data_IF_915875876035
#
_entry.id   IF_915875876035
#
_cell.length_a   1.000
_cell.length_b   1.000
_cell.length_c   1.000
_cell.angle_alpha   90.00
_cell.angle_beta   90.00
_cell.angle_gamma   90.00
#
_symmetry.space_group_name_H-M   'P 1'
#
loop_
_entity.id
_entity.type
_entity.pdbx_description
1 polymer ?
#
# COMPACT_ATOMS: atom_id res chain seq x y z
N UNK A 1 -44.31 68.85 -21.75
CA UNK A 1 -45.00 67.35 -22.07
C UNK A 1 -44.59 66.36 -22.00
N UNK A 2 -44.28 65.12 -20.71
CA UNK A 2 -43.90 64.01 -21.23
C UNK A 2 -45.56 63.25 -22.27
N UNK A 3 -44.54 62.49 -23.36
CA UNK A 3 -45.50 61.71 -24.17
C UNK A 3 -44.12 60.62 -24.49
N UNK A 4 -44.69 59.67 -24.47
CA UNK A 4 -43.35 58.35 -24.77
C UNK A 4 -42.73 58.03 -26.13
N UNK A 5 -41.34 57.85 -26.13
CA UNK A 5 -40.95 57.39 -27.44
C UNK A 5 -41.57 55.26 -26.93
N UNK A 6 -42.09 55.05 -28.18
CA UNK A 6 -42.00 53.73 -28.12
C UNK A 6 -41.44 53.28 -29.08
N UNK A 7 -40.35 51.94 -28.56
CA UNK A 7 -39.37 51.08 -28.99
C UNK A 7 -39.73 49.87 -28.97
N UNK A 8 -40.12 49.34 -30.27
CA UNK A 8 -40.37 47.80 -30.93
C UNK A 8 -39.24 46.75 -30.37
N UNK A 9 -39.93 46.44 -28.97
CA UNK A 9 -38.60 44.93 -28.80
C UNK A 9 -39.34 44.17 -29.39
N UNK A 10 -38.79 43.15 -30.24
CA UNK A 10 -39.35 42.16 -30.44
C UNK A 10 -38.71 40.95 -30.05
N UNK A 11 -39.81 40.06 -29.43
CA UNK A 11 -39.23 38.84 -28.86
C UNK A 11 -38.99 38.15 -29.33
N UNK A 12 -37.03 37.81 -29.36
CA UNK A 12 -36.89 35.86 -29.69
C UNK A 12 -37.18 35.95 -28.88
N UNK A 13 -38.06 34.77 -29.03
CA UNK A 13 -38.13 33.75 -27.89
C UNK A 13 -37.37 32.40 -28.23
N UNK A 14 -35.64 32.40 -27.44
CA UNK A 14 -35.07 31.51 -27.12
C UNK A 14 -35.52 30.19 -26.77
N UNK A 15 -36.36 29.29 -27.62
CA UNK A 15 -36.69 27.73 -27.29
C UNK A 15 -35.67 27.08 -27.15
N UNK A 16 -35.30 27.09 -25.40
CA UNK A 16 -34.13 26.27 -24.71
C UNK A 16 -34.95 24.98 -25.17
N UNK A 17 -34.78 23.93 -26.08
CA UNK A 17 -34.85 22.86 -26.00
C UNK A 17 -34.56 21.86 -24.63
N UNK A 18 -35.37 21.62 -23.92
CA UNK A 18 -35.21 20.92 -22.64
C UNK A 18 -35.45 19.72 -23.40
N UNK A 19 -33.91 19.06 -23.84
CA UNK A 19 -33.72 17.52 -24.16
C UNK A 19 -34.01 17.10 -22.69
N UNK A 20 -34.99 15.85 -22.56
CA UNK A 20 -34.89 14.92 -21.47
C UNK A 20 -33.49 14.54 -21.14
N UNK A 21 -33.64 14.54 -20.17
CA UNK A 21 -31.85 13.81 -19.58
C UNK A 21 -31.94 12.52 -20.07
N UNK A 22 -31.63 11.82 -20.75
CA UNK A 22 -31.36 10.36 -21.14
C UNK A 22 -31.48 9.31 -20.34
N UNK A 23 -32.42 8.57 -19.94
CA UNK A 23 -31.81 7.84 -18.60
C UNK A 23 -30.80 6.93 -19.06
N UNK A 24 -29.51 7.28 -18.01
CA UNK A 24 -28.23 6.16 -18.24
C UNK A 24 -28.81 5.07 -18.12
N UNK A 25 -27.90 4.15 -19.15
CA UNK A 25 -28.37 2.88 -19.57
C UNK A 25 -28.50 2.04 -17.72
N UNK A 26 -29.78 1.38 -17.50
CA UNK A 26 -29.47 0.87 -16.36
C UNK A 26 -28.42 -0.28 -15.62
N UNK A 27 -28.07 0.80 -15.06
CA UNK A 27 -26.66 -0.32 -14.68
C UNK A 27 -26.51 -1.79 -14.85
N UNK A 28 -25.57 -2.18 -15.39
CA UNK A 28 -25.77 -3.83 -15.50
C UNK A 28 -26.02 -4.71 -14.62
N UNK A 29 -25.66 -4.25 -13.33
CA UNK A 29 -25.94 -4.83 -11.93
C UNK A 29 -26.09 -3.85 -11.08
N UNK A 30 -27.51 -4.20 -10.48
CA UNK A 30 -27.97 -4.09 -9.18
C UNK A 30 -27.00 -4.26 -7.72
N UNK A 31 -26.61 -2.91 -7.18
CA UNK A 31 -25.38 -3.41 -6.07
C UNK A 31 -26.63 -3.47 -5.24
N UNK A 32 -26.12 -4.51 -3.90
CA UNK A 32 -26.67 -4.37 -3.06
C UNK A 32 -26.10 -3.46 -0.98
N UNK A 33 -26.39 -2.53 -1.53
CA UNK A 33 -24.73 -1.83 -0.24
C UNK A 33 -25.23 -1.79 0.95
N UNK A 34 -26.49 -2.09 1.83
CA UNK A 34 -26.72 -2.80 3.00
C UNK A 34 -27.37 -3.95 2.87
N UNK A 35 -27.13 -4.79 2.10
CA UNK A 35 -27.06 -6.34 2.23
C UNK A 35 -26.15 -6.76 3.94
N UNK A 36 -26.61 -7.39 4.83
CA UNK A 36 -25.50 -8.18 5.48
C UNK A 36 -24.56 -8.82 5.00
N UNK A 37 -23.40 -8.95 5.37
CA UNK A 37 -22.21 -9.46 5.20
C UNK A 37 -21.75 -9.71 6.46
N UNK A 38 -20.58 -10.87 5.86
CA UNK A 38 -19.70 -11.65 7.21
C UNK A 38 -18.60 -11.14 6.49
N UNK A 39 -17.86 -11.22 8.35
CA UNK A 39 -16.32 -11.00 8.54
C UNK A 39 -15.57 -12.43 8.92
N UNK A 40 -14.42 -13.17 7.79
CA UNK A 40 -14.37 -14.63 7.96
C UNK A 40 -12.77 -14.38 7.44
N UNK A 41 -11.85 -14.54 8.75
CA UNK A 41 -10.50 -14.79 8.01
C UNK A 41 -9.60 -15.48 9.18
N UNK A 42 -8.86 -16.23 8.19
CA UNK A 42 -7.42 -17.20 9.22
C UNK A 42 -6.48 -17.05 9.24
N UNK A 43 -5.70 -17.35 10.37
CA UNK A 43 -4.62 -17.43 10.96
C UNK A 43 -3.60 -18.38 11.23
N UNK A 44 -2.66 -18.89 10.22
CA UNK A 44 -2.07 -19.88 10.10
C UNK A 44 -0.47 -20.29 9.98
N UNK A 45 0.28 -21.14 10.16
CA UNK A 45 1.68 -21.17 10.07
C UNK A 45 1.79 -22.22 9.07
N UNK A 46 1.44 -22.88 8.74
CA UNK A 46 1.42 -24.67 8.12
C UNK A 46 2.43 -24.81 7.12
N UNK A 47 2.25 -23.67 6.11
CA UNK A 47 3.12 -23.04 4.97
C UNK A 47 4.73 -22.45 5.30
N UNK A 48 5.06 -22.93 6.50
CA UNK A 48 6.51 -22.61 6.83
C UNK A 48 7.29 -23.86 6.77
N UNK A 49 8.57 -23.49 6.29
CA UNK A 49 9.26 -24.81 6.15
C UNK A 49 9.71 -24.82 7.52
N UNK A 50 9.39 -25.78 8.29
CA UNK A 50 10.17 -25.99 9.80
C UNK A 50 11.78 -26.16 10.40
N UNK A 51 12.44 -25.71 9.28
CA UNK A 51 13.85 -25.72 9.06
C UNK A 51 13.89 -23.79 9.18
N UNK A 52 13.40 -22.99 8.92
CA UNK A 52 13.64 -22.02 9.13
C UNK A 52 12.84 -21.33 10.68
N UNK A 53 11.78 -21.71 11.29
CA UNK A 53 10.96 -21.34 12.70
C UNK A 53 10.96 -22.80 13.52
N UNK A 54 11.31 -22.64 14.35
CA UNK A 54 11.18 -23.05 15.35
C UNK A 54 9.63 -23.65 15.95
N UNK A 55 9.33 -25.00 16.10
CA UNK A 55 7.86 -25.17 16.77
C UNK A 55 6.90 -23.99 17.92
N UNK A 56 8.07 -23.81 18.34
CA UNK A 56 7.62 -23.39 19.97
C UNK A 56 7.32 -21.66 18.67
N UNK A 57 8.22 -20.85 18.30
CA UNK A 57 8.07 -19.85 17.25
C UNK A 57 6.92 -19.44 16.79
N UNK A 58 6.89 -20.73 15.46
CA UNK A 58 5.52 -21.15 15.08
C UNK A 58 4.09 -20.54 15.86
N UNK A 59 4.44 -22.01 16.94
CA UNK A 59 2.89 -21.84 17.61
C UNK A 59 2.49 -20.63 18.17
N UNK A 60 3.65 -19.49 18.94
CA UNK A 60 4.13 -18.07 19.50
C UNK A 60 2.84 -17.50 18.61
N UNK A 61 3.93 -16.91 17.54
CA UNK A 61 3.82 -16.46 16.23
C UNK A 61 2.17 -16.38 15.88
N UNK A 62 1.57 -17.81 15.46
CA UNK A 62 0.19 -17.94 14.96
C UNK A 62 -1.07 -17.01 15.95
N UNK A 63 -0.55 -17.36 17.40
CA UNK A 63 -1.27 -16.82 18.32
C UNK A 63 -1.43 -15.14 18.37
N UNK A 64 -0.08 -14.72 17.90
CA UNK A 64 -0.17 -13.14 17.35
C UNK A 64 -1.09 -12.56 16.41
N UNK A 65 -0.97 -13.39 15.29
CA UNK A 65 -1.60 -13.41 14.09
C UNK A 65 -2.89 -13.90 14.93
N UNK A 66 -3.50 -14.52 15.17
CA UNK A 66 -4.96 -14.77 15.78
C UNK A 66 -4.91 -13.56 16.96
N UNK A 67 -4.59 -12.99 17.33
CA UNK A 67 -4.65 -11.81 18.24
C UNK A 67 -5.26 -10.88 17.33
N UNK A 68 -4.23 -10.46 16.20
CA UNK A 68 -4.42 -9.02 15.09
C UNK A 68 -5.78 -9.44 14.67
N UNK A 69 -6.23 -10.60 14.04
CA UNK A 69 -7.30 -10.64 13.32
C UNK A 69 -8.71 -10.62 14.08
N UNK A 70 -8.36 -11.01 15.60
CA UNK A 70 -9.72 -10.61 16.49
C UNK A 70 -9.89 -9.32 16.83
N UNK A 71 -8.62 -8.48 17.11
CA UNK A 71 -8.66 -7.04 17.06
C UNK A 71 -8.98 -6.50 15.89
N UNK A 72 -8.31 -6.55 14.41
CA UNK A 72 -9.54 -6.55 13.30
C UNK A 72 -10.97 -6.56 13.54
N UNK A 73 -11.22 -7.81 13.91
CA UNK A 73 -12.76 -8.69 13.59
C UNK A 73 -13.57 -7.56 14.30
N UNK A 74 -13.14 -7.03 15.54
CA UNK A 74 -14.33 -6.05 16.41
C UNK A 74 -14.21 -4.98 15.81
N UNK A 75 -13.49 -4.30 14.69
CA UNK A 75 -13.73 -3.06 14.59
C UNK A 75 -15.42 -2.74 13.95
N UNK A 76 -16.01 -1.44 13.72
CA UNK A 76 -17.15 -1.71 13.43
C UNK A 76 -17.52 -1.59 11.83
N UNK A 77 -16.56 -1.30 11.25
CA UNK A 77 -16.87 -1.80 9.39
C UNK A 77 -16.23 -3.19 9.80
N UNK A 78 -15.90 -3.62 10.47
CA UNK A 78 -15.20 -5.26 10.10
C UNK A 78 -16.56 -6.55 11.14
N UNK A 79 -16.69 -6.07 12.16
CA UNK A 79 -17.93 -6.90 12.63
C UNK A 79 -19.23 -7.22 12.23
N UNK A 80 -19.71 -6.05 11.58
CA UNK A 80 -21.14 -6.44 10.75
C UNK A 80 -20.97 -5.56 9.27
N UNK A 81 -19.96 -6.05 8.11
CA UNK A 81 -20.47 -5.42 7.13
C UNK A 81 -21.32 -5.43 6.70
N UNK A 82 -21.97 -4.72 5.73
CA UNK A 82 -22.92 -4.00 4.78
C UNK A 82 -22.64 -3.36 3.46
N UNK A 83 -23.12 -4.79 2.57
CA UNK A 83 -22.96 -5.01 1.29
C UNK A 83 -22.07 -5.50 0.80
N UNK A 84 -20.99 -5.96 1.72
CA UNK A 84 -19.52 -6.56 1.33
C UNK A 84 -19.21 -7.71 2.22
N UNK A 85 -18.77 -9.10 1.85
CA UNK A 85 -18.48 -9.87 2.32
C UNK A 85 -16.92 -10.03 2.56
N UNK A 86 -16.20 -9.77 3.89
CA UNK A 86 -14.80 -9.77 4.32
C UNK A 86 -14.06 -11.10 4.10
N UNK A 87 -13.29 -11.14 3.31
CA UNK A 87 -12.50 -12.61 3.79
C UNK A 87 -11.36 -12.47 3.27
N UNK A 88 -10.27 -13.13 4.20
CA UNK A 88 -8.77 -13.10 4.45
C UNK A 88 -8.15 -13.97 5.06
N UNK A 89 -6.76 -13.66 5.24
CA UNK A 89 -6.38 -14.81 6.07
C UNK A 89 -4.70 -14.30 6.14
N UNK A 90 -3.50 -14.41 7.52
CA UNK A 90 -2.98 -13.76 8.35
C UNK A 90 -1.86 -15.02 8.00
N UNK A 91 -0.38 -14.93 7.70
CA UNK A 91 0.65 -16.11 7.80
C UNK A 91 1.95 -14.89 7.71
N UNK A 92 3.12 -16.31 7.73
CA UNK A 92 4.18 -15.78 7.94
C UNK A 92 4.79 -15.57 6.15
N UNK A 93 6.18 -15.38 5.88
CA UNK A 93 6.42 -15.40 4.43
C UNK A 93 6.93 -16.64 4.56
N UNK A 94 6.98 -16.63 3.36
CA UNK A 94 7.36 -18.12 2.77
C UNK A 94 8.96 -18.01 2.70
N UNK A 95 9.47 -16.78 2.33
CA UNK A 95 10.67 -16.38 2.36
C UNK A 95 11.33 -15.54 3.61
N UNK A 96 12.25 -15.51 4.43
CA UNK A 96 12.68 -14.27 5.48
C UNK A 96 13.52 -15.00 6.01
N UNK A 97 14.56 -13.91 6.38
CA UNK A 97 15.85 -14.02 6.87
C UNK A 97 15.81 -15.07 7.84
N UNK A 98 16.94 -15.97 7.46
CA UNK A 98 17.17 -16.57 8.60
C UNK A 98 18.28 -16.19 9.48
N UNK A 99 18.19 -15.36 10.19
CA UNK A 99 19.01 -14.20 10.73
C UNK A 99 18.15 -14.32 12.32
N UNK A 100 18.48 -15.00 13.16
CA UNK A 100 17.98 -15.00 14.30
C UNK A 100 17.53 -14.34 15.11
N UNK A 101 18.21 -13.05 15.21
CA UNK A 101 18.10 -11.47 16.04
C UNK A 101 16.74 -11.16 15.55
N UNK A 102 15.90 -11.31 14.19
CA UNK A 102 15.12 -10.55 13.67
C UNK A 102 13.84 -11.61 14.03
N UNK A 103 12.29 -10.49 14.41
CA UNK A 103 11.37 -11.07 14.42
C UNK A 103 10.79 -11.50 13.36
N UNK A 104 9.93 -13.10 13.23
CA UNK A 104 9.49 -13.37 12.17
C UNK A 104 8.40 -12.41 11.33
N UNK A 105 8.76 -12.33 10.16
CA UNK A 105 7.82 -11.42 9.06
C UNK A 105 6.93 -12.12 8.43
N UNK A 106 5.49 -11.19 8.46
CA UNK A 106 4.12 -12.19 7.64
C UNK A 106 3.41 -10.97 7.06
N UNK A 107 2.25 -11.24 6.87
CA UNK A 107 1.53 -10.33 6.17
C UNK A 107 0.33 -11.10 6.31
N UNK A 108 -1.05 -10.20 5.79
CA UNK A 108 -2.21 -11.09 5.49
C UNK A 108 -3.20 -9.58 5.07
N UNK A 109 -3.92 -10.27 4.81
CA UNK A 109 -5.03 -9.84 3.44
C UNK A 109 -6.46 -9.81 3.82
N UNK A 110 -7.20 -8.88 4.01
CA UNK A 110 -8.99 -8.44 4.24
C UNK A 110 -9.19 -7.83 2.78
N UNK A 111 -10.12 -8.20 2.02
CA UNK A 111 -10.81 -8.47 0.41
C UNK A 111 -12.24 -8.08 0.80
N UNK A 112 -12.86 -7.11 0.26
CA UNK A 112 -14.42 -6.55 0.43
C UNK A 112 -14.83 -7.10 -0.58
N UNK A 113 -15.32 -8.43 -0.89
CA UNK A 113 -17.04 -8.80 -2.08
C UNK A 113 -17.53 -8.06 -1.97
N UNK A 114 -18.02 -7.37 -2.55
CA UNK A 114 -19.63 -6.49 -2.68
C UNK A 114 -20.51 -7.59 -3.30
N UNK A 115 -21.80 -7.16 -2.90
CA UNK A 115 -23.39 -7.89 -3.50
C UNK A 115 -23.64 -7.07 -4.65
N UNK A 116 -23.93 -8.11 -5.35
CA UNK A 116 -25.27 -7.43 -6.27
C UNK A 116 -26.28 -8.50 -6.37
N UNK A 117 -27.44 -7.99 -7.70
CA UNK A 117 -29.00 -8.72 -7.01
C UNK A 117 -28.91 -9.40 -8.92
N UNK A 118 -28.54 -10.59 -8.59
CA UNK A 118 -28.92 -11.36 -10.20
C UNK A 118 -30.04 -11.63 -10.93
N UNK A 119 -30.17 -11.94 -11.75
CA UNK A 119 -31.53 -12.26 -12.37
C UNK A 119 -32.66 -12.66 -11.81
N UNK A 120 -32.21 -13.43 -10.96
CA UNK A 120 -33.42 -14.47 -10.52
C UNK A 120 -33.79 -14.10 -8.86
N UNK A 121 -32.87 -12.51 -8.69
CA UNK A 121 -33.13 -11.70 -7.80
C UNK A 121 -32.86 -11.66 -6.20
N UNK A 122 -31.35 -12.75 -6.46
CA UNK A 122 -30.87 -13.56 -5.18
C UNK A 122 -29.51 -12.67 -5.11
N UNK A 123 -29.33 -12.29 -4.29
CA UNK A 123 -27.70 -11.78 -4.10
C UNK A 123 -26.78 -12.79 -4.34
N UNK A 124 -25.76 -12.09 -5.18
CA UNK A 124 -24.48 -13.10 -5.52
C UNK A 124 -23.45 -12.10 -5.13
N UNK A 125 -22.72 -12.66 -4.79
CA UNK A 125 -21.10 -12.11 -3.75
C UNK A 125 -19.89 -11.79 -5.47
N UNK A 126 -19.57 -10.89 -5.79
CA UNK A 126 -18.14 -10.80 -6.21
C UNK A 126 -17.01 -11.35 -6.28
N UNK A 127 -16.16 -12.30 -6.58
CA UNK A 127 -15.03 -13.04 -6.34
C UNK A 127 -14.60 -11.64 -6.73
N UNK A 128 -12.52 -11.50 -6.36
CA UNK A 128 -11.93 -10.78 -7.11
C UNK A 128 -11.57 -9.36 -6.81
N UNK A 129 -11.89 -8.73 -5.86
CA UNK A 129 -12.00 -6.69 -5.98
C UNK A 129 -10.71 -7.06 -5.75
N UNK A 130 -10.44 -5.54 -5.71
CA UNK A 130 -8.99 -5.33 -5.38
C UNK A 130 -8.68 -4.09 -4.68
N UNK A 131 -10.37 -4.03 -3.83
CA UNK A 131 -10.80 -3.34 -2.60
C UNK A 131 -9.79 -4.26 -1.13
N UNK A 132 -8.95 -3.54 -0.58
CA UNK A 132 -8.17 -4.59 0.24
C UNK A 132 -7.66 -3.83 1.45
N UNK A 133 -7.72 -4.61 2.14
CA UNK A 133 -6.77 -3.80 3.64
C UNK A 133 -5.12 -5.26 3.17
N UNK A 134 -4.26 -4.45 2.99
CA UNK A 134 -2.76 -5.44 3.20
C UNK A 134 -2.25 -5.54 4.76
N UNK A 135 -1.96 -6.41 5.77
CA UNK A 135 -1.50 -6.48 6.56
C UNK A 135 0.02 -6.36 6.60
N UNK A 136 1.31 -5.69 6.50
CA UNK A 136 2.32 -5.88 6.88
C UNK A 136 2.89 -5.96 8.02
N UNK A 137 3.40 -7.42 8.69
CA UNK A 137 3.70 -7.82 10.00
C UNK A 137 5.29 -8.17 10.31
N UNK A 138 5.86 -7.11 11.25
CA UNK A 138 7.60 -7.18 10.98
C UNK A 138 8.13 -7.19 9.73
N UNK A 139 7.17 -6.86 8.30
CA UNK A 139 7.63 -6.97 7.43
C UNK A 139 7.97 -5.23 6.88
N UNK A 140 8.50 -4.22 6.64
CA UNK A 140 8.20 -3.11 6.22
C UNK A 140 8.41 -3.15 4.29
N UNK A 141 9.45 -3.94 4.35
CA UNK A 141 9.27 -4.23 2.47
C UNK A 141 8.06 -4.63 2.02
N UNK A 142 6.68 -5.14 2.54
CA UNK A 142 5.64 -5.46 1.69
C UNK A 142 4.76 -4.05 1.69
N UNK A 143 5.37 -3.61 2.97
CA UNK A 143 4.67 -2.19 2.72
C UNK A 143 4.64 -1.00 2.04
N UNK A 144 5.39 -0.86 1.31
CA UNK A 144 5.87 0.12 0.35
C UNK A 144 6.00 -0.19 -1.31
N UNK A 145 5.93 0.87 -2.14
CA UNK A 145 6.26 0.40 -3.37
C UNK A 145 7.59 0.55 -3.75
N UNK A 146 7.97 -1.18 -3.81
CA UNK A 146 9.50 -1.50 -4.09
C UNK A 146 9.91 -0.60 -5.28
N UNK A 147 11.19 -0.19 -5.41
CA UNK A 147 12.07 -0.31 -5.88
C UNK A 147 13.45 -0.24 -6.31
N UNK A 148 13.80 -1.80 -7.24
CA UNK A 148 15.03 -2.35 -7.90
C UNK A 148 15.35 -3.15 -6.88
N UNK A 149 16.41 -4.03 -6.45
CA UNK A 149 17.01 -5.08 -6.10
C UNK A 149 16.21 -5.71 -5.00
N UNK A 150 15.83 -6.98 -5.26
CA UNK A 150 15.08 -8.19 -4.37
C UNK A 150 16.02 -8.40 -3.23
N UNK A 151 17.12 -8.19 -2.84
CA UNK A 151 18.13 -8.53 -1.62
C UNK A 151 17.72 -7.30 -0.02
N UNK A 152 17.43 -7.82 0.88
CA UNK A 152 16.54 -7.22 1.79
C UNK A 152 17.35 -6.27 2.26
N UNK A 153 19.18 -6.22 2.17
CA UNK A 153 20.01 -5.17 2.86
C UNK A 153 20.15 -3.95 1.59
N UNK A 154 19.55 -4.49 0.89
CA UNK A 154 20.00 -3.21 -0.59
C UNK A 154 18.88 -3.07 -1.14
N UNK A 155 17.75 -3.65 -0.53
CA UNK A 155 16.14 -3.50 -1.16
C UNK A 155 15.66 -1.53 -0.92
N UNK A 156 15.54 -1.10 -2.05
CA UNK A 156 15.21 0.59 -1.84
C UNK A 156 13.20 0.56 -2.06
N UNK A 157 13.08 1.29 -1.72
CA UNK A 157 11.51 1.59 -1.73
C UNK A 157 11.60 3.24 -2.03
N UNK A 158 10.30 3.49 -2.49
CA UNK A 158 9.82 5.23 -2.46
C UNK A 158 8.96 5.04 -0.95
N UNK A 159 10.03 6.84 -0.73
CA UNK A 159 9.49 7.20 0.93
C UNK A 159 7.72 7.59 0.59
N UNK A 160 7.10 7.29 1.25
CA UNK A 160 5.66 7.57 1.02
C UNK A 160 5.48 9.02 1.68
N UNK A 161 4.13 9.34 0.93
CA UNK A 161 4.35 10.89 1.87
C UNK A 161 3.20 10.90 2.96
N UNK A 162 3.62 11.69 4.62
CA UNK A 162 2.72 11.58 5.43
C UNK A 162 2.06 13.10 5.07
N UNK A 163 0.42 12.48 5.08
CA UNK A 163 -0.40 13.09 4.76
C UNK A 163 -1.26 13.22 5.92
N UNK A 164 -1.12 12.64 7.34
CA UNK A 164 -1.52 12.73 8.32
C UNK A 164 -1.65 12.11 9.63
N UNK A 165 -2.45 11.96 10.76
CA UNK A 165 -2.37 11.05 11.56
C UNK A 165 -3.85 10.27 12.07
N UNK A 166 -4.03 9.10 12.05
CA UNK A 166 -4.75 8.79 12.91
C UNK A 166 -5.06 8.24 13.86
N UNK A 167 -5.83 8.47 14.81
CA UNK A 167 -5.75 7.82 16.68
C UNK A 167 -4.00 8.03 16.76
N UNK A 168 -3.54 8.90 16.58
CA UNK A 168 -1.79 9.34 17.00
C UNK A 168 -1.06 8.49 16.23
N UNK A 169 -1.45 7.61 15.11
CA UNK A 169 -0.18 6.83 14.09
C UNK A 169 -0.57 7.17 12.95
N UNK A 170 1.14 7.70 12.46
CA UNK A 170 1.46 8.73 11.08
C UNK A 170 0.28 7.76 10.05
N UNK A 171 -0.18 8.48 9.12
CA UNK A 171 -0.71 7.92 8.08
C UNK A 171 0.03 8.47 6.66
N UNK A 172 0.75 7.57 5.95
CA UNK A 172 1.06 8.13 4.78
C UNK A 172 0.42 7.68 3.51
N UNK A 173 1.11 8.27 2.30
CA UNK A 173 0.16 7.79 1.13
C UNK A 173 1.28 7.27 0.20
N UNK A 174 1.32 6.13 -0.79
CA UNK A 174 1.67 5.84 -1.48
C UNK A 174 1.37 6.80 -2.84
N UNK A 175 2.43 6.37 -4.36
CA UNK A 175 1.88 7.17 -5.72
C UNK A 175 1.13 6.56 -6.15
N UNK A 176 0.70 5.59 -6.26
CA UNK A 176 -0.69 4.64 -6.22
C UNK A 176 -1.60 5.18 -5.37
N UNK A 177 -2.10 5.87 -4.51
CA UNK A 177 -2.86 6.43 -3.58
C UNK A 177 -3.06 6.01 -2.66
N UNK A 178 -2.74 5.10 -2.32
CA UNK A 178 -3.00 3.85 -1.49
C UNK A 178 -2.57 4.77 -0.20
N UNK A 179 -3.30 4.32 0.95
CA UNK A 179 -3.15 5.28 2.47
C UNK A 179 -2.96 3.73 3.33
N UNK A 180 -1.55 4.27 4.21
CA UNK A 180 -0.59 3.80 4.66
C UNK A 180 -0.75 3.90 6.38
N UNK A 181 -1.56 3.28 7.20
CA UNK A 181 -1.63 3.39 8.57
C UNK A 181 -0.33 2.90 9.07
N UNK A 182 0.85 3.35 9.96
CA UNK A 182 1.99 2.71 10.19
C UNK A 182 1.79 2.96 11.74
N UNK A 183 1.59 1.69 12.30
CA UNK A 183 1.76 1.06 13.90
C UNK A 183 3.36 1.12 14.40
N UNK A 184 3.88 1.88 14.90
CA UNK A 184 5.47 1.89 15.66
C UNK A 184 5.20 1.61 17.30
N UNK A 185 6.41 0.88 17.50
CA UNK A 185 7.17 1.21 19.21
C UNK A 185 8.09 2.64 18.90
N UNK A 186 7.70 3.61 19.54
CA UNK A 186 8.23 5.24 20.03
C UNK A 186 8.30 5.48 18.81
N UNK A 187 9.67 6.47 18.46
CA UNK A 187 9.55 7.91 17.64
C UNK A 187 10.59 7.68 16.34
N UNK A 188 11.07 6.72 16.43
CA UNK A 188 11.85 5.74 15.19
C UNK A 188 10.96 5.57 14.02
N UNK A 189 11.46 5.85 12.80
CA UNK A 189 11.04 5.70 11.83
C UNK A 189 11.44 3.64 11.50
N UNK A 190 10.50 3.51 10.33
CA UNK A 190 10.91 1.80 10.25
C UNK A 190 11.77 1.98 9.25
N UNK A 191 12.29 2.85 8.74
CA UNK A 191 13.06 3.10 7.40
C UNK A 191 14.00 4.33 7.51
N UNK A 192 15.23 4.52 6.91
CA UNK A 192 16.32 5.40 6.86
C UNK A 192 16.14 5.71 4.79
N UNK A 193 16.60 7.15 4.94
CA UNK A 193 16.73 7.98 3.63
C UNK A 193 18.29 6.74 2.88
N UNK A 194 18.27 6.39 1.75
CA UNK A 194 19.34 5.72 1.14
C UNK A 194 20.04 6.93 0.21
N UNK A 195 21.36 6.91 0.70
CA UNK A 195 22.71 8.15 0.39
C UNK A 195 22.56 7.77 -1.32
N UNK A 196 22.73 9.00 -2.49
CA UNK A 196 22.82 8.79 -3.80
C UNK A 196 24.29 7.47 -3.99
N UNK A 197 25.29 7.76 -3.15
CA UNK A 197 26.12 6.83 -3.31
C UNK A 197 25.65 5.21 -3.01
N UNK A 198 25.20 5.31 -2.18
CA UNK A 198 24.44 3.57 -1.39
C UNK A 198 23.88 3.21 -2.84
N UNK A 199 23.04 4.09 -3.37
CA UNK A 199 21.81 3.60 -4.28
C UNK A 199 22.86 3.23 -5.94
N UNK A 200 23.82 4.16 -5.89
CA UNK A 200 24.33 3.50 -7.06
C UNK A 200 25.33 2.47 -7.36
N UNK A 201 26.01 2.23 -5.92
CA UNK A 201 26.90 1.23 -5.25
C UNK A 201 25.91 0.02 -5.72
N UNK A 202 24.71 0.15 -5.02
CA UNK A 202 23.99 -1.24 -5.15
C UNK A 202 23.69 -1.89 -6.60
N UNK A 203 23.44 -0.69 -7.63
CA UNK A 203 22.88 -1.36 -8.58
C UNK A 203 24.02 -1.30 -9.27
N UNK A 204 25.13 -1.14 -8.97
CA UNK A 204 26.49 -1.25 -9.65
C UNK A 204 26.74 -3.14 -9.52
N UNK A 205 26.18 -3.34 -8.53
CA UNK A 205 26.73 -4.38 -7.51
C UNK A 205 25.62 -5.54 -8.36
N UNK A 206 24.40 -5.11 -8.64
CA UNK A 206 23.51 -5.94 -9.28
C UNK A 206 24.11 -6.19 -10.47
N UNK A 207 24.55 -5.31 -11.53
CA UNK A 207 24.76 -5.26 -13.20
C UNK A 207 26.23 -6.15 -13.12
N UNK A 208 26.74 -5.73 -12.32
CA UNK A 208 28.37 -6.53 -11.95
C UNK A 208 28.25 -8.19 -12.00
N UNK A 209 27.04 -8.54 -11.02
CA UNK A 209 26.30 -9.85 -11.48
C UNK A 209 25.92 -10.05 -12.20
N UNK A 210 24.73 -9.68 -12.69
CA UNK A 210 24.42 -10.10 -14.40
C UNK A 210 25.51 -10.40 -15.24
N UNK A 211 26.91 -9.78 -15.11
CA UNK A 211 27.66 -9.69 -16.10
C UNK A 211 28.37 -10.98 -16.34
N UNK A 212 28.45 -11.51 -15.25
CA UNK A 212 28.84 -12.85 -15.01
C UNK A 212 28.01 -14.39 -15.55
N UNK A 213 26.64 -13.75 -15.28
CA UNK A 213 25.33 -14.58 -15.40
C UNK A 213 25.30 -14.51 -17.48
N UNK A 214 25.90 -13.45 -17.61
CA UNK A 214 25.07 -13.09 -19.51
C UNK A 214 25.70 -13.90 -20.28
N UNK A 215 24.85 -13.85 -21.65
CA UNK A 215 25.74 -15.02 -22.51
C UNK A 215 26.85 -13.79 -23.45
N UNK A 216 28.10 -14.20 -24.13
CA UNK A 216 28.80 -13.92 -24.76
C UNK A 216 28.89 -12.91 -25.77
N UNK A 217 27.65 -12.48 -26.14
CA UNK A 217 27.25 -11.38 -27.18
C UNK A 217 26.30 -10.51 -26.74
N UNK A 218 26.40 -9.78 -24.84
CA UNK A 218 25.63 -9.32 -24.39
C UNK A 218 26.33 -7.69 -24.44
N UNK A 219 25.58 -7.02 -25.24
CA UNK A 219 27.11 -5.57 -25.50
C UNK A 219 26.34 -4.90 -24.19
N UNK A 220 25.22 -4.75 -23.89
CA UNK A 220 24.29 -3.95 -22.89
C UNK A 220 24.84 -3.93 -21.73
N UNK A 221 25.02 -4.87 -21.18
CA UNK A 221 25.26 -4.83 -19.56
C UNK A 221 26.40 -4.53 -18.93
N UNK A 222 27.78 -4.98 -19.91
CA UNK A 222 28.76 -4.07 -19.52
C UNK A 222 28.79 -2.68 -19.87
N UNK A 223 28.37 -1.94 -20.72
CA UNK A 223 28.20 -0.53 -20.67
C UNK A 223 27.55 0.12 -19.69
N UNK A 224 26.31 -0.92 -19.17
CA UNK A 224 25.52 -0.11 -17.73
C UNK A 224 26.56 -0.42 -16.48
N UNK A 225 27.16 -1.39 -16.58
CA UNK A 225 28.19 -1.21 -15.67
C UNK A 225 29.24 0.09 -15.30
N UNK A 226 29.78 0.48 -16.86
CA UNK A 226 30.92 1.05 -16.99
C UNK A 226 30.27 2.37 -16.47
N UNK A 227 29.33 3.02 -17.03
CA UNK A 227 28.03 4.23 -16.86
C UNK A 227 28.03 4.43 -15.45
N UNK A 228 27.77 3.66 -14.52
CA UNK A 228 27.49 3.39 -12.96
C UNK A 228 28.77 3.97 -12.40
N UNK A 229 30.02 2.93 -13.24
CA UNK A 229 31.65 3.26 -12.33
C UNK A 229 31.88 4.85 -12.72
N UNK A 230 31.41 5.36 -13.70
CA UNK A 230 31.66 6.64 -14.11
C UNK A 230 31.26 7.52 -13.33
N UNK A 231 29.40 7.33 -13.18
CA UNK A 231 28.77 8.47 -12.13
C UNK A 231 29.51 7.90 -10.70
N UNK A 232 30.00 7.48 -10.46
CA UNK A 232 30.53 6.94 -8.88
C UNK A 232 31.85 7.73 -9.24
N UNK A 233 32.71 7.39 -10.07
CA UNK A 233 33.61 8.34 -10.13
C UNK A 233 33.44 9.83 -10.12
N UNK A 234 32.48 10.09 -10.70
CA UNK A 234 32.35 11.76 -10.99
C UNK A 234 31.55 12.45 -10.01
N UNK A 235 30.44 11.40 -8.97
CA UNK A 235 30.07 12.31 -7.65
C UNK A 235 30.86 12.85 -6.85
N UNK A 236 30.59 13.88 -6.46
CA UNK A 236 31.19 14.92 -5.32
C UNK A 236 31.35 14.31 -4.35
N UNK A 237 32.05 14.63 -3.27
CA UNK A 237 32.29 13.78 -1.61
C UNK A 237 31.24 14.72 -1.15
N UNK A 238 30.17 16.18 -1.58
CA UNK A 238 28.74 16.55 -0.72
C UNK A 238 27.46 15.48 -1.72
N UNK A 239 27.47 15.58 -2.67
CA UNK A 239 26.53 14.19 -3.29
C UNK A 239 26.38 12.95 -3.10
N UNK A 240 27.64 12.63 -2.82
CA UNK A 240 27.38 11.29 -2.05
C UNK A 240 26.75 10.90 -0.99
N UNK A 241 26.75 11.92 0.38
CA UNK A 241 25.78 11.63 1.15
C UNK A 241 24.47 12.24 0.92
N UNK A 242 23.87 13.25 -0.25
CA UNK A 242 22.37 13.61 -0.51
C UNK A 242 21.73 12.38 -0.68
N UNK A 243 20.48 12.35 -0.12
CA UNK A 243 19.51 11.47 -0.10
C UNK A 243 19.24 11.17 -1.49
N UNK A 244 19.15 9.80 -2.22
CA UNK A 244 18.98 9.51 -3.50
C UNK A 244 17.20 9.90 -3.84
N UNK A 245 17.30 10.75 -4.93
CA UNK A 245 15.70 10.85 -5.20
C UNK A 245 15.89 9.71 -6.72
N UNK A 246 14.96 9.22 -7.22
CA UNK A 246 14.74 8.55 -8.03
C UNK A 246 13.75 8.99 -8.93
N UNK A 247 14.51 9.30 -10.28
CA UNK A 247 13.89 10.43 -11.64
C UNK A 247 14.16 9.47 -12.46
N UNK A 248 12.92 9.69 -13.22
CA UNK A 248 13.00 8.92 -14.92
C UNK A 248 13.85 7.33 -15.10
N UNK A 249 13.50 6.86 -16.20
CA UNK A 249 13.93 5.45 -16.70
C UNK A 249 14.83 5.46 -17.32
N UNK A 250 16.31 5.11 -17.54
CA UNK A 250 17.14 4.91 -18.47
C UNK A 250 18.07 4.01 -18.12
N UNK A 251 17.87 2.75 -19.01
CA UNK A 251 18.72 1.47 -18.85
C UNK A 251 19.92 2.07 -18.36
N UNK A 252 20.76 2.65 -19.42
CA UNK A 252 22.24 3.09 -19.27
C UNK A 252 22.74 3.87 -17.93
N UNK A 253 21.84 4.65 -17.48
CA UNK A 253 22.08 5.70 -16.57
C UNK A 253 21.59 4.97 -15.63
N UNK A 254 22.28 5.73 -14.38
CA UNK A 254 21.44 5.08 -12.78
C UNK A 254 20.14 6.55 -12.58
N UNK A 255 19.06 5.87 -12.64
CA UNK A 255 18.00 6.60 -12.57
C UNK A 255 17.63 7.78 -11.19
N UNK A 256 19.24 8.97 -11.39
CA UNK A 256 18.59 9.89 -10.14
C UNK A 256 18.18 11.17 -10.60
N UNK A 257 17.45 12.17 -9.59
CA UNK A 257 17.23 13.04 -9.96
C UNK A 257 18.66 14.06 -9.90
N UNK A 258 18.72 15.28 -11.17
CA UNK A 258 19.65 16.16 -10.43
C UNK A 258 19.98 16.10 -9.45
N UNK A 259 21.54 17.17 -9.09
CA UNK A 259 21.49 17.40 -7.66
C UNK A 259 20.91 19.33 -7.23
N UNK A 260 19.97 18.84 -6.42
CA UNK A 260 18.93 19.90 -5.95
C UNK A 260 18.00 20.11 -6.27
N UNK A 261 18.07 19.01 -7.09
CA UNK A 261 16.15 18.74 -7.36
C UNK A 261 15.41 18.25 -6.68
N UNK A 262 14.19 19.17 -6.18
CA UNK A 262 13.53 17.98 -5.63
C UNK A 262 12.09 17.06 -6.66
N UNK A 263 12.71 17.23 -7.96
CA UNK A 263 11.69 16.05 -8.50
C UNK A 263 12.40 14.64 -8.17
N UNK A 264 11.75 13.74 -8.66
CA UNK A 264 11.48 12.31 -8.29
C UNK A 264 11.31 11.91 -7.17
N UNK A 265 11.07 10.76 -6.67
CA UNK A 265 10.56 10.36 -5.53
C UNK A 265 11.98 10.11 -4.37
N UNK A 266 12.00 10.62 -3.33
CA UNK A 266 12.96 9.90 -2.36
C UNK A 266 13.25 8.41 -1.97
N UNK A 267 14.21 8.21 -1.93
CA UNK A 267 14.41 6.49 -1.75
C UNK A 267 14.67 6.29 -0.45
N UNK A 268 14.34 5.15 -0.03
CA UNK A 268 14.74 4.93 1.57
C UNK A 268 14.31 3.28 1.56
N UNK A 269 15.11 2.36 2.74
CA UNK A 269 15.90 1.31 2.79
C UNK A 269 15.33 1.07 4.55
N UNK A 270 14.94 -0.16 4.65
CA UNK A 270 14.54 -0.67 6.33
C UNK A 270 15.04 -0.11 7.20
N UNK A 271 15.16 -0.09 8.38
CA UNK A 271 15.95 0.78 9.46
C UNK A 271 16.15 -0.42 10.08
N UNK A 272 17.21 -1.66 10.39
CA UNK A 272 16.79 -2.92 10.88
C UNK A 272 17.37 -2.39 12.29
N UNK A 273 17.49 -1.53 12.90
CA UNK A 273 17.85 -1.26 14.43
C UNK A 273 16.56 -0.78 14.96
N UNK A 274 15.71 -0.69 13.97
CA UNK A 274 14.41 -0.80 14.57
C UNK A 274 13.62 -1.77 15.73
N UNK A 275 14.26 -2.64 15.14
CA UNK A 275 13.54 -4.25 15.66
C UNK A 275 14.05 -4.51 16.97
N UNK A 276 13.59 -4.52 18.20
CA UNK A 276 14.27 -4.75 19.27
C UNK A 276 14.91 -6.03 19.42
N UNK A 277 16.18 -6.96 19.73
CA UNK A 277 16.36 -8.07 19.03
C UNK A 277 16.29 -8.85 21.00
N UNK A 278 15.69 -7.93 22.05
CA UNK A 278 15.67 -8.38 23.31
C UNK A 278 14.07 -9.36 23.69
N UNK A 279 13.30 -8.90 22.04
CA UNK A 279 12.08 -9.48 22.03
C UNK A 279 12.05 -11.10 21.60
N UNK A 280 11.10 -11.57 22.36
CA UNK A 280 10.97 -13.05 21.64
C UNK A 280 10.82 -12.58 19.71
N UNK A 281 11.61 -14.02 18.75
CA UNK A 281 10.76 -13.90 17.48
C UNK A 281 9.31 -13.67 17.27
N UNK A 282 8.54 -14.01 17.83
CA UNK A 282 7.41 -14.53 17.88
C UNK A 282 6.84 -13.01 17.72
N UNK A 283 7.20 -12.19 18.18
CA UNK A 283 6.48 -10.53 18.52
C UNK A 283 6.46 -9.70 17.60
N UNK A 284 4.84 -9.62 17.32
CA UNK A 284 4.55 -7.94 16.47
C UNK A 284 5.18 -7.42 16.55
N UNK A 285 6.27 -6.17 16.08
CA UNK A 285 6.81 -5.33 16.59
C UNK A 285 6.27 -4.16 15.55
N UNK A 286 6.70 -4.47 14.50
CA UNK A 286 6.20 -3.21 13.06
C UNK A 286 4.56 -4.45 12.84
N UNK A 287 3.74 -2.93 12.25
CA UNK A 287 1.90 -3.28 11.69
C UNK A 287 1.96 -1.84 10.95
N UNK A 288 2.11 -2.66 9.52
CA UNK A 288 1.41 -1.71 8.91
C UNK A 288 0.20 -2.19 7.95
N UNK A 289 -0.77 -1.23 7.83
CA UNK A 289 -1.80 -1.50 6.85
C UNK A 289 -1.72 -0.48 5.93
N UNK A 290 -2.02 -1.45 4.97
CA UNK A 290 -2.42 -0.61 3.72
C UNK A 290 -3.87 -0.90 3.85
N UNK A 291 -4.41 0.41 2.92
CA UNK A 291 -6.23 0.58 2.47
C UNK A 291 -5.70 0.41 1.08
N UNK A 292 -6.29 -0.30 0.21
CA UNK A 292 -6.20 -0.24 -1.01
C UNK A 292 -7.55 0.23 -1.64
N UNK A 293 -7.70 0.97 -2.59
CA UNK A 293 -9.50 0.65 -3.26
C UNK A 293 -9.12 0.95 -5.13
N UNK A 294 -10.37 0.45 -5.25
CA UNK A 294 -10.39 0.76 -6.66
C UNK A 294 -10.23 1.84 -7.76
N UNK A 295 -10.27 2.97 -7.09
CA UNK A 295 -10.68 4.40 -7.40
C UNK A 295 -11.94 4.79 -7.68
N UNK A 296 -13.09 3.72 -7.68
CA UNK A 296 -14.10 4.19 -7.79
C UNK A 296 -14.56 4.70 -6.64
N UNK A 297 -14.57 5.29 -5.70
CA UNK A 297 -15.20 5.97 -4.54
C UNK A 297 -14.57 7.83 -4.54
N UNK A 298 -15.50 9.06 -4.74
CA UNK A 298 -14.90 10.28 -4.17
C UNK A 298 -14.00 10.17 -3.15
N UNK A 299 -13.03 10.37 -3.35
CA UNK A 299 -11.93 11.27 -1.45
C UNK A 299 -12.63 12.05 -1.14
N UNK A 300 -13.44 13.26 -1.64
CA UNK A 300 -14.05 14.22 -1.19
C UNK A 300 -15.10 14.58 -0.89
N UNK A 301 -16.19 13.16 -1.08
CA UNK A 301 -17.61 12.67 -0.58
C UNK A 301 -17.34 11.32 -0.79
N UNK A 302 -16.55 10.88 0.53
CA UNK A 302 -16.94 9.25 0.31
C UNK A 302 -18.27 8.72 0.79
N UNK A 303 -18.50 7.38 -0.37
CA UNK A 303 -19.69 6.90 -0.58
C UNK A 303 -19.89 5.84 -1.04
N UNK A 304 -20.61 5.16 -1.68
CA UNK A 304 -20.74 4.37 -2.48
C UNK A 304 -20.69 4.82 -3.40
N UNK A 305 -19.96 4.17 -4.97
CA UNK A 305 -19.98 4.24 -6.13
C UNK A 305 -21.07 5.30 -6.93
N UNK A 306 -21.10 5.66 -7.93
CA UNK A 306 -22.34 6.24 -8.88
C UNK A 306 -23.32 4.94 -9.00
N UNK A 307 -22.27 3.69 -8.78
CA UNK A 307 -23.40 3.03 -9.58
C UNK A 307 -23.76 1.86 -8.09
N UNK A 308 -23.61 2.24 -7.17
CA UNK A 308 -23.56 1.63 -6.07
C UNK A 308 -22.69 0.57 -5.18
N UNK A 309 -21.21 0.38 -5.76
CA UNK A 309 -20.50 -0.53 -5.48
C UNK A 309 -19.93 0.23 -3.85
N UNK A 310 -19.99 -0.43 -2.82
CA UNK A 310 -19.33 0.16 -1.60
C UNK A 310 -18.37 -1.03 -0.99
N UNK A 311 -17.55 -1.43 -1.81
CA UNK A 311 -16.08 -1.94 -1.73
C UNK A 311 -15.56 -0.66 -0.68
N UNK A 312 -14.86 -0.33 -2.05
CA UNK A 312 -13.83 0.47 -1.77
C UNK A 312 -13.85 2.27 -0.22
N UNK A 313 -15.57 2.09 -0.42
CA UNK A 313 -16.47 3.00 0.85
C UNK A 313 -16.11 2.08 2.32
N UNK A 314 -15.94 0.42 2.05
CA UNK A 314 -15.94 -0.20 2.97
C UNK A 314 -14.75 0.07 4.04
N UNK A 315 -13.58 -0.23 2.55
CA UNK A 315 -12.26 0.16 3.17
C UNK A 315 -12.15 1.20 3.91
N UNK A 316 -12.05 2.33 3.30
CA UNK A 316 -12.52 3.74 3.64
C UNK A 316 -12.67 3.83 5.17
N UNK A 317 -14.13 3.77 5.60
CA UNK A 317 -14.88 3.40 6.45
C UNK A 317 -13.65 2.73 7.78
N UNK A 318 -13.26 1.19 7.00
CA UNK A 318 -12.36 0.66 8.50
C UNK A 318 -11.30 1.13 8.61
N UNK A 319 -10.61 2.98 7.82
CA UNK A 319 -9.83 3.39 8.46
C UNK A 319 -10.05 4.42 9.40
N UNK A 320 -11.21 4.94 8.89
CA UNK A 320 -12.08 6.15 9.40
C UNK A 320 -12.47 5.95 11.10
N UNK A 321 -12.83 5.14 11.01
CA UNK A 321 -14.33 4.70 12.26
C UNK A 321 -13.86 3.51 13.26
N UNK A 322 -12.51 2.90 12.83
CA UNK A 322 -11.98 1.89 13.75
C UNK A 322 -10.91 2.83 15.06
N UNK A 323 -10.73 1.50 15.72
CA UNK A 323 -10.08 2.17 17.16
C UNK A 323 -8.88 1.57 17.18
N UNK A 324 -7.99 2.32 16.18
CA UNK A 324 -6.24 1.75 16.46
C UNK A 324 -5.92 1.58 17.60
N UNK A 325 -6.32 2.47 18.20
CA UNK A 325 -5.22 2.33 19.12
C UNK A 325 -5.45 0.93 20.09
N UNK A 326 -6.73 0.57 20.57
CA UNK A 326 -7.12 -1.44 20.12
C UNK A 326 -6.20 -1.82 19.43
N UNK A 327 -6.23 -1.89 18.45
CA UNK A 327 -5.63 -2.65 17.30
C UNK A 327 -4.20 -2.76 17.71
N UNK A 328 -3.58 -1.85 17.94
CA UNK A 328 -1.73 -1.32 18.25
C UNK A 328 -1.40 -2.27 19.43
N UNK A 329 -2.77 -2.72 20.29
CA UNK A 329 -2.17 -3.76 21.51
C UNK A 329 -1.51 -5.04 21.39
N UNK A 330 -1.60 -5.37 20.10
CA UNK A 330 -0.86 -6.26 19.22
C UNK A 330 0.90 -6.00 19.54
N UNK A 331 1.27 -4.71 19.58
CA UNK A 331 2.59 -4.87 19.64
C UNK A 331 3.18 -4.59 20.94
N UNK A 332 2.43 -4.87 21.92
CA UNK A 332 2.84 -4.47 23.41
C UNK A 332 2.63 -5.78 24.21
N UNK A 333 1.43 -6.56 23.44
CA UNK A 333 1.68 -7.79 24.19
C UNK A 333 2.81 -8.53 24.42
N UNK A 334 3.69 -9.10 25.47
CA UNK A 334 4.75 -9.91 25.51
C UNK A 334 4.50 -11.20 25.42
#
# INVERSE_FOLDING_TARGET
>A
MRVHTGIIIGWLALALSSQPAQPLAAAEFEFLPDHPGGFSATATVSNVPVRKLSKADAAAFKKKLEQLRNLLAKQPALQAPKGVEIIGYFRPLDEFPTAQNLPVPGFGYLRFHFYHRAKNGKPVRICCTTDEIHASINDPDQSFEVYGSREFATKTFYEPDLVGQVDGFPLYRTAGGDELLVFNRGTARPWLPVTREEYVTAWLTFWQKQVQESVPQDTITPEIVRRHQQALAQMKPEERTMQARSLTWDVYEPTLAPVGSAEGRPLVRVNPDWFDPGLPRSAIQLLVLRFSTTGLMDPIQPGPSKTGNVSAYRVWQVLHSSNWKEVSTVLTTR
#
